data_IF_308491199082
#
_entry.id   IF_308491199082
#
_cell.length_a   1.000
_cell.length_b   1.000
_cell.length_c   1.000
_cell.angle_alpha   90.00
_cell.angle_beta   90.00
_cell.angle_gamma   90.00
#
_symmetry.space_group_name_H-M   'P 1'
#
loop_
_entity.id
_entity.type
_entity.pdbx_description
1 polymer ?
#
# COMPACT_ATOMS: atom_id res chain seq x y z
N UNK A 1 -16.84 -4.92 -4.51
CA UNK A 1 -15.82 -3.66 -4.36
C UNK A 1 -14.78 -4.01 -3.00
N UNK A 2 -15.44 -4.56 -1.80
CA UNK A 2 -15.11 -4.81 -0.46
C UNK A 2 -14.49 -5.88 -0.70
N UNK A 3 -14.85 -6.88 -0.99
CA UNK A 3 -14.67 -8.41 -1.46
C UNK A 3 -13.24 -8.26 -2.39
N UNK A 4 -13.21 -7.30 -3.43
CA UNK A 4 -12.48 -7.49 -4.70
C UNK A 4 -11.22 -6.57 -3.72
N UNK A 5 -11.53 -5.19 -3.00
CA UNK A 5 -10.23 -4.74 -2.32
C UNK A 5 -9.78 -5.81 -1.05
N UNK A 6 -10.49 -6.59 -0.21
CA UNK A 6 -10.02 -7.51 0.44
C UNK A 6 -8.83 -8.54 -0.11
N UNK A 7 -9.55 -9.45 -1.71
CA UNK A 7 -9.12 -10.18 -1.82
C UNK A 7 -7.41 -9.98 -2.20
N UNK A 8 -7.64 -8.77 -2.91
CA UNK A 8 -6.23 -8.05 -3.81
C UNK A 8 -5.46 -7.74 -1.94
N UNK A 9 -5.57 -7.22 -1.17
CA UNK A 9 -4.62 -7.41 0.41
C UNK A 9 -4.44 -8.60 0.52
N UNK A 10 -5.30 -9.53 0.68
CA UNK A 10 -4.38 -11.23 1.27
C UNK A 10 -3.86 -11.30 0.28
N UNK A 11 -4.03 -11.61 -0.84
CA UNK A 11 -3.60 -12.11 -1.98
C UNK A 11 -2.32 -11.56 -2.37
N UNK A 12 -1.91 -10.06 -2.29
CA UNK A 12 -0.65 -9.49 -1.89
C UNK A 12 0.10 -9.84 -0.59
N UNK A 13 -0.80 -10.20 0.43
CA UNK A 13 0.20 -10.51 1.50
C UNK A 13 0.65 -11.82 1.61
N UNK A 14 -0.39 -12.99 1.09
CA UNK A 14 -0.02 -14.25 0.91
C UNK A 14 1.12 -14.30 0.04
N UNK A 15 1.60 -14.08 -0.73
CA UNK A 15 2.80 -13.66 -1.39
C UNK A 15 3.80 -12.55 -1.26
N UNK A 16 3.80 -12.14 -0.18
CA UNK A 16 4.86 -10.69 -0.02
C UNK A 16 5.87 -11.06 0.88
N UNK A 17 5.95 -12.28 0.97
CA UNK A 17 7.55 -13.37 2.02
C UNK A 17 8.25 -13.31 0.63
N UNK A 18 7.53 -13.81 -0.74
CA UNK A 18 8.06 -14.65 -1.92
C UNK A 18 8.96 -12.86 -2.24
N UNK A 19 10.11 -13.29 -2.68
CA UNK A 19 11.25 -12.38 -3.14
C UNK A 19 11.52 -11.45 -1.81
N UNK A 20 13.09 -11.46 -1.92
CA UNK A 20 13.94 -10.96 -0.78
C UNK A 20 13.49 -9.51 -0.33
N UNK A 21 14.60 -8.42 0.59
CA UNK A 21 13.95 -7.04 0.63
C UNK A 21 14.61 -6.13 -1.51
N UNK A 22 13.63 -5.50 -1.54
CA UNK A 22 13.50 -4.34 -2.56
C UNK A 22 14.40 -3.16 -1.97
N UNK A 23 15.46 -3.13 -3.18
CA UNK A 23 16.32 -1.70 -3.21
C UNK A 23 15.81 -0.96 -2.26
N UNK A 24 14.59 -0.39 -3.13
CA UNK A 24 13.88 0.66 -2.95
C UNK A 24 13.34 0.50 -1.14
N UNK A 25 13.00 -0.51 -0.57
CA UNK A 25 12.38 -0.82 0.34
C UNK A 25 13.26 -0.55 1.87
N UNK A 26 14.61 -0.94 1.30
CA UNK A 26 15.28 -0.33 2.43
C UNK A 26 16.14 0.87 2.36
N UNK A 27 15.88 1.40 1.05
CA UNK A 27 16.44 3.16 1.07
C UNK A 27 15.36 4.03 2.00
N UNK A 28 13.82 3.46 1.98
CA UNK A 28 13.24 3.86 2.56
C UNK A 28 12.73 3.71 3.83
N UNK A 29 12.56 2.57 4.75
CA UNK A 29 13.36 2.49 5.92
C UNK A 29 14.44 3.11 6.48
N UNK A 30 16.03 3.36 5.66
CA UNK A 30 17.08 4.45 5.85
C UNK A 30 16.66 5.66 6.17
N UNK A 31 15.86 5.98 5.30
CA UNK A 31 15.23 7.34 5.07
C UNK A 31 14.30 7.61 6.25
N UNK A 32 13.74 6.74 6.75
CA UNK A 32 12.69 6.55 7.55
C UNK A 32 13.31 6.58 9.50
N UNK A 33 14.45 6.44 9.02
CA UNK A 33 15.42 6.21 10.22
C UNK A 33 16.52 7.81 10.52
N UNK A 34 15.79 8.73 9.68
CA UNK A 34 16.98 9.64 9.01
C UNK A 34 15.98 11.17 8.30
N UNK A 35 14.90 10.83 9.31
CA UNK A 35 13.80 11.84 8.39
C UNK A 35 14.71 13.45 8.11
N UNK A 36 13.71 13.37 6.82
CA UNK A 36 14.59 14.72 6.40
C UNK A 36 12.60 15.66 6.19
N UNK A 37 12.68 16.55 5.96
CA UNK A 37 11.16 17.38 5.10
C UNK A 37 10.97 17.81 3.51
N UNK A 38 12.21 17.03 3.09
CA UNK A 38 12.84 16.54 1.51
C UNK A 38 13.53 15.55 1.69
N UNK A 39 12.87 14.21 0.69
CA UNK A 39 14.36 13.59 -0.15
C UNK A 39 13.93 13.75 -1.61
N UNK A 40 14.67 14.07 -2.89
CA UNK A 40 14.76 14.26 -3.75
C UNK A 40 14.16 13.36 -4.93
N UNK A 41 13.94 12.23 -4.38
CA UNK A 41 13.32 11.11 -4.87
C UNK A 41 11.76 10.89 -4.39
N UNK A 42 11.39 11.38 -3.37
CA UNK A 42 9.91 10.93 -2.57
C UNK A 42 9.46 12.57 -1.59
N UNK A 43 8.37 12.79 -1.35
CA UNK A 43 7.92 13.19 -0.13
C UNK A 43 8.46 12.47 1.57
N UNK A 44 8.26 13.39 2.77
CA UNK A 44 8.72 12.73 3.80
C UNK A 44 7.61 11.50 4.37
N UNK A 45 6.43 11.74 3.70
CA UNK A 45 5.14 10.99 3.82
C UNK A 45 5.77 9.40 3.70
N UNK A 46 6.41 8.92 2.62
CA UNK A 46 7.02 7.33 2.08
C UNK A 46 7.45 7.19 3.55
N UNK A 47 9.22 7.57 3.73
CA UNK A 47 9.45 7.13 4.94
C UNK A 47 9.06 7.22 5.99
N UNK A 48 8.24 7.95 6.29
CA UNK A 48 7.39 7.77 7.39
C UNK A 48 6.62 6.68 7.93
N UNK A 49 5.99 5.84 6.43
CA UNK A 49 5.19 4.97 6.54
C UNK A 49 6.44 3.93 6.75
N UNK A 50 7.38 3.99 5.84
CA UNK A 50 8.38 2.92 6.30
C UNK A 50 9.04 2.85 7.45
N UNK A 51 9.37 3.57 8.10
CA UNK A 51 9.50 3.56 10.01
C UNK A 51 8.15 3.24 10.66
N UNK A 52 7.07 3.43 10.23
CA UNK A 52 5.67 3.11 10.90
C UNK A 52 5.40 1.65 10.97
N UNK A 53 6.09 0.88 9.74
CA UNK A 53 5.69 -1.04 9.74
C UNK A 53 6.90 -0.94 10.26
N UNK A 54 7.99 -0.53 10.57
CA UNK A 54 9.16 -0.76 11.36
C UNK A 54 8.85 -0.72 12.49
N UNK A 55 8.27 0.15 12.77
CA UNK A 55 8.30 0.29 14.73
C UNK A 55 6.81 -0.74 15.18
N UNK A 56 6.38 -0.87 14.27
CA UNK A 56 4.88 -1.90 14.80
C UNK A 56 5.04 -3.53 14.32
N UNK A 57 5.85 -4.00 13.38
CA UNK A 57 6.19 -5.03 13.08
C UNK A 57 7.33 -5.10 13.17
N UNK A 58 8.33 -5.01 13.34
CA UNK A 58 9.95 -4.84 13.05
C UNK A 58 10.22 -4.75 12.04
N UNK A 59 11.92 -5.58 11.91
CA UNK A 59 12.54 -5.37 10.35
C UNK A 59 12.51 -7.21 9.56
N UNK A 60 10.73 -6.86 8.92
CA UNK A 60 11.04 -7.90 8.54
C UNK A 60 10.24 -7.94 6.97
N UNK A 61 10.20 -8.61 6.07
CA UNK A 61 10.13 -8.74 4.73
C UNK A 61 8.59 -8.20 4.61
N UNK A 62 7.76 -8.93 5.50
CA UNK A 62 6.25 -8.99 5.07
C UNK A 62 5.96 -7.90 5.82
N UNK A 63 6.38 -7.55 7.11
CA UNK A 63 6.64 -6.15 8.07
C UNK A 63 6.72 -4.90 7.23
N UNK A 64 7.38 -4.23 6.08
CA UNK A 64 7.66 -3.24 5.88
C UNK A 64 7.08 -3.12 4.50
N UNK A 65 5.97 -4.54 4.35
CA UNK A 65 4.73 -4.22 3.24
C UNK A 65 3.45 -3.97 3.66
N UNK A 66 3.20 -4.30 4.98
CA UNK A 66 2.08 -3.95 5.63
C UNK A 66 1.17 -3.02 5.16
N UNK A 67 1.40 -1.67 5.56
CA UNK A 67 1.02 -0.31 5.62
C UNK A 67 0.69 -0.32 3.66
N UNK A 68 1.53 -0.40 2.90
CA UNK A 68 1.74 -0.45 1.39
C UNK A 68 0.44 -1.25 0.93
N UNK A 69 0.63 -2.38 1.20
CA UNK A 69 -0.33 -3.20 0.91
C UNK A 69 -1.89 -2.84 1.37
N UNK A 70 -2.38 -2.34 2.42
CA UNK A 70 -3.65 -1.65 2.75
C UNK A 70 -3.80 -0.52 2.13
N UNK A 71 -2.73 0.28 1.72
CA UNK A 71 -3.01 1.57 0.89
C UNK A 71 -3.28 1.19 -0.52
N UNK A 72 -2.93 -0.08 -0.87
CA UNK A 72 -3.08 -0.56 -2.27
C UNK A 72 -4.97 -0.80 -2.11
N UNK A 73 -5.28 -1.25 -1.37
CA UNK A 73 -6.61 -2.45 -0.70
C UNK A 73 -7.25 -0.68 -0.79
N UNK A 74 -6.84 -0.05 0.00
CA UNK A 74 -7.70 1.56 0.04
C UNK A 74 -8.17 1.93 -1.22
N UNK A 75 -7.19 2.26 -2.08
CA UNK A 75 -6.70 3.07 -3.48
C UNK A 75 -8.33 1.97 -4.35
N UNK A 76 -8.19 0.84 -3.98
CA UNK A 76 -9.36 0.00 -5.06
C UNK A 76 -10.74 0.33 -4.15
N UNK A 77 -10.95 0.43 -3.06
CA UNK A 77 -12.11 0.62 -2.32
C UNK A 77 -12.74 2.14 -2.77
N UNK A 78 -11.84 3.30 -3.08
CA UNK A 78 -12.38 4.49 -2.81
C UNK A 78 -12.16 4.59 -4.70
N UNK A 79 -11.77 3.89 -5.62
CA UNK A 79 -11.90 3.73 -7.08
C UNK A 79 -13.37 3.46 -7.35
N UNK A 80 -13.79 2.46 -6.57
CA UNK A 80 -15.26 1.89 -6.33
C UNK A 80 -16.44 2.89 -6.15
N UNK A 81 -15.96 3.39 -4.97
CA UNK A 81 -16.73 4.50 -4.14
C UNK A 81 -16.92 5.73 -5.25
N UNK A 82 -15.53 5.80 -5.94
CA UNK A 82 -16.02 7.26 -7.20
C UNK A 82 -16.76 6.82 -8.44
N UNK A 83 -16.79 5.58 -8.57
CA UNK A 83 -17.72 5.16 -10.25
C UNK A 83 -18.92 5.19 -8.72
N UNK A 84 -19.43 5.11 -7.69
CA UNK A 84 -20.36 4.90 -7.44
C UNK A 84 -21.26 6.60 -7.97
N UNK A 85 -20.05 7.05 -6.86
CA UNK A 85 -20.11 8.88 -6.72
C UNK A 85 -20.63 9.50 -8.25
N UNK A 86 -20.35 9.02 -9.14
CA UNK A 86 -20.56 9.25 -10.84
C UNK A 86 -21.98 8.83 -11.58
N UNK A 87 -22.65 8.28 -10.48
CA UNK A 87 -23.69 7.82 -11.09
C UNK A 87 -23.42 5.91 -11.68
N UNK A 88 -22.15 5.89 -11.56
CA UNK A 88 -21.95 4.54 -11.90
C UNK A 88 -22.74 3.26 -11.01
N UNK A 89 -23.50 2.35 -11.68
CA UNK A 89 -24.22 1.14 -11.08
C UNK A 89 -22.94 0.11 -10.74
N UNK A 90 -23.77 -1.05 -10.02
CA UNK A 90 -22.93 -2.38 -9.65
C UNK A 90 -21.63 -2.76 -10.37
N UNK A 91 -22.48 -2.76 -12.19
CA UNK A 91 -21.33 -3.09 -12.81
C UNK A 91 -19.77 -2.05 -12.96
N UNK A 92 -20.10 -0.80 -12.92
CA UNK A 92 -19.12 0.17 -13.56
C UNK A 92 -18.04 -0.06 -12.00
N UNK A 93 -18.84 -0.01 -10.76
CA UNK A 93 -17.91 -0.25 -9.59
C UNK A 93 -17.14 -1.43 -9.52
N UNK A 94 -17.24 -2.51 -9.78
CA UNK A 94 -16.66 -3.56 -9.70
C UNK A 94 -15.71 -3.81 -10.90
N UNK A 95 -15.76 -2.77 -12.20
CA UNK A 95 -15.05 -2.90 -13.05
C UNK A 95 -13.92 -1.74 -12.85
N UNK A 96 -14.19 -0.76 -12.39
CA UNK A 96 -13.30 0.23 -11.26
C UNK A 96 -12.30 -0.35 -10.65
N UNK A 97 -13.21 -1.42 -9.82
CA UNK A 97 -12.22 -2.21 -8.44
C UNK A 97 -11.45 -3.48 -9.25
N UNK A 98 -11.45 -3.80 -10.13
CA UNK A 98 -10.76 -4.89 -11.10
C UNK A 98 -9.94 -4.51 -12.21
N UNK A 99 -10.06 -2.91 -12.86
CA UNK A 99 -9.00 -2.44 -13.51
C UNK A 99 -8.16 -1.38 -12.58
#
# INVERSE_FOLDING_TARGET
>A
MLAVAAIKVLLTLAFSGRYGFHRDELYYLASGQHLSWGYVDFPPFTPLLALADHALLGTSLVGLRVLPILAGGAVVALASLIARELGGGRFAQILAAVL
#
